data_IF_701254286155
#
_entry.id   IF_701254286155
#
_cell.length_a   1.000
_cell.length_b   1.000
_cell.length_c   1.000
_cell.angle_alpha   90.00
_cell.angle_beta   90.00
_cell.angle_gamma   90.00
#
_symmetry.space_group_name_H-M   'P 1'
#
loop_
_entity.id
_entity.type
_entity.pdbx_description
1 polymer ?
#
# COMPACT_ATOMS: atom_id res chain seq x y z
N UNK A 1 -6.43 19.16 18.34
CA UNK A 1 -5.20 18.65 16.86
C UNK A 1 -4.58 17.78 17.17
N UNK A 2 -4.86 15.96 17.22
CA UNK A 2 -4.22 14.87 17.40
C UNK A 2 -2.93 14.90 16.68
N UNK A 3 -1.90 14.90 17.53
CA UNK A 3 -0.68 15.39 17.34
C UNK A 3 -0.59 13.98 15.86
N UNK A 4 0.00 14.32 15.03
CA UNK A 4 0.36 13.19 13.72
C UNK A 4 1.63 12.28 14.32
N UNK A 5 1.29 11.39 14.29
CA UNK A 5 1.79 10.44 14.96
C UNK A 5 3.18 10.09 13.54
N UNK A 6 4.67 10.58 14.18
CA UNK A 6 6.30 10.12 13.37
C UNK A 6 5.87 8.66 11.92
N UNK A 7 5.32 7.75 12.46
CA UNK A 7 4.64 6.34 11.77
C UNK A 7 3.23 6.13 11.10
N UNK A 8 3.15 7.48 10.69
CA UNK A 8 1.63 7.15 10.84
C UNK A 8 1.01 6.32 8.99
N UNK A 9 0.79 5.24 9.11
CA UNK A 9 0.66 4.51 8.49
C UNK A 9 -0.81 4.67 7.84
N UNK A 10 -0.94 4.97 5.94
CA UNK A 10 -1.12 5.63 5.10
C UNK A 10 -1.72 4.59 4.12
N UNK A 11 -1.32 3.12 4.22
CA UNK A 11 -1.88 2.30 3.52
C UNK A 11 -1.31 0.84 4.10
N UNK A 12 -1.96 0.20 3.37
CA UNK A 12 -1.51 -1.58 3.42
C UNK A 12 -1.49 -1.66 1.96
N UNK A 13 -0.23 -2.79 1.54
CA UNK A 13 -0.13 -3.39 0.19
C UNK A 13 0.05 -5.21 0.68
N UNK A 14 -0.93 -5.56 0.04
CA UNK A 14 -1.02 -7.16 0.50
C UNK A 14 -1.49 -7.26 2.16
N UNK A 15 0.22 -7.53 2.87
CA UNK A 15 -0.29 -7.73 4.21
C UNK A 15 0.70 -6.71 5.02
N UNK A 16 1.43 -5.91 4.21
CA UNK A 16 2.46 -4.88 4.65
C UNK A 16 2.04 -3.20 4.80
N UNK A 17 2.09 -2.69 6.15
CA UNK A 17 1.78 -1.90 6.37
C UNK A 17 2.60 -0.78 5.50
N UNK A 18 2.28 0.21 4.89
CA UNK A 18 2.91 1.00 4.34
C UNK A 18 2.88 2.63 5.06
N UNK A 19 3.72 3.59 5.45
CA UNK A 19 4.18 4.91 6.04
C UNK A 19 3.84 5.58 5.11
N UNK A 20 3.75 7.04 5.54
CA UNK A 20 3.38 8.15 4.82
C UNK A 20 4.55 8.44 3.70
N UNK A 21 5.88 8.36 4.19
CA UNK A 21 6.78 8.93 3.27
C UNK A 21 7.00 7.66 2.21
N UNK A 22 6.66 6.33 2.47
CA UNK A 22 7.06 5.32 1.75
C UNK A 22 5.49 5.09 0.40
N UNK A 23 4.41 5.80 0.97
CA UNK A 23 3.41 5.18 -0.41
C UNK A 23 3.82 5.03 -1.62
N UNK A 24 4.28 6.40 -2.00
CA UNK A 24 4.45 6.44 -3.23
C UNK A 24 5.27 5.27 -4.31
N UNK A 25 6.60 5.13 -3.03
CA UNK A 25 7.41 4.03 -3.80
C UNK A 25 6.85 2.75 -3.83
N UNK A 26 6.50 2.48 -2.43
CA UNK A 26 5.68 1.50 -2.65
C UNK A 26 4.66 0.70 -3.57
N UNK A 27 3.57 2.17 -4.00
CA UNK A 27 2.37 1.78 -4.70
C UNK A 27 3.20 1.41 -6.01
N UNK A 28 4.40 2.25 -6.54
CA UNK A 28 5.10 1.79 -7.50
C UNK A 28 5.78 0.41 -8.33
N UNK A 29 6.31 0.20 -7.24
CA UNK A 29 6.55 -1.55 -6.74
C UNK A 29 5.78 -2.31 -7.07
N UNK A 30 4.30 -1.80 -6.45
CA UNK A 30 3.52 -2.92 -6.55
C UNK A 30 2.77 -2.72 -7.88
N UNK A 31 2.91 -1.99 -8.44
CA UNK A 31 2.24 -1.88 -9.94
C UNK A 31 3.02 -2.86 -10.73
N UNK A 32 4.83 -2.62 -10.45
CA UNK A 32 5.34 -3.57 -11.47
C UNK A 32 5.29 -4.73 -11.32
N UNK A 33 4.54 -5.72 -9.66
CA UNK A 33 4.74 -6.36 -9.27
C UNK A 33 3.07 -6.60 -10.48
N UNK A 34 2.12 -6.42 -10.02
CA UNK A 34 0.89 -6.27 -11.05
C UNK A 34 1.32 -6.81 -12.55
N UNK A 35 2.12 -6.02 -13.19
CA UNK A 35 2.22 -5.85 -14.40
C UNK A 35 2.89 -7.64 -14.77
N UNK A 36 4.05 -7.71 -13.83
CA UNK A 36 4.87 -9.01 -14.21
C UNK A 36 3.77 -10.00 -14.15
N UNK A 37 2.97 -9.74 -12.58
CA UNK A 37 1.59 -11.15 -12.40
C UNK A 37 0.72 -11.17 -13.63
N UNK A 38 0.12 -10.13 -14.18
CA UNK A 38 -0.59 -10.40 -15.73
C UNK A 38 0.39 -10.29 -16.80
N UNK A 39 1.44 -10.32 -16.85
CA UNK A 39 1.79 -11.29 -18.14
C UNK A 39 2.25 -12.58 -17.93
N UNK A 40 2.40 -12.96 -16.59
CA UNK A 40 2.86 -14.63 -16.35
C UNK A 40 1.02 -15.00 -15.93
N UNK A 41 0.05 -14.73 -15.48
CA UNK A 41 -0.83 -15.43 -15.52
C UNK A 41 -2.02 -15.61 -16.66
N UNK A 42 -1.76 -14.73 -17.89
CA UNK A 42 -2.04 -15.24 -19.52
C UNK A 42 -1.70 -16.72 -20.03
N UNK A 43 -0.67 -17.00 -19.06
CA UNK A 43 0.31 -18.54 -19.66
C UNK A 43 -0.08 -19.98 -17.88
N UNK A 44 0.12 -19.04 -17.07
CA UNK A 44 -0.29 -19.99 -15.84
C UNK A 44 -0.94 -19.42 -14.67
N UNK A 45 -1.62 -20.31 -13.76
CA UNK A 45 -2.36 -20.13 -12.45
C UNK A 45 -1.32 -19.59 -11.76
N UNK A 46 -1.27 -18.27 -11.23
CA UNK A 46 0.09 -18.40 -10.53
C UNK A 46 -1.03 -17.02 -9.46
N UNK A 47 -0.87 -17.30 -7.73
CA UNK A 47 -1.34 -16.54 -7.06
C UNK A 47 -1.07 -15.02 -7.26
N UNK A 48 -2.45 -14.10 -6.69
CA UNK A 48 -2.34 -12.87 -7.07
C UNK A 48 -1.49 -12.39 -5.73
N UNK A 49 -0.72 -11.06 -5.89
CA UNK A 49 0.33 -10.42 -5.07
C UNK A 49 -0.58 -9.91 -3.98
N UNK A 50 -1.64 -9.68 -4.23
CA UNK A 50 -2.40 -9.06 -2.95
C UNK A 50 -2.89 -7.66 -3.25
N UNK A 51 -3.13 -6.82 -2.65
CA UNK A 51 -3.87 -5.54 -2.91
C UNK A 51 -3.63 -4.54 -2.32
N UNK A 52 -3.25 -3.41 -3.01
CA UNK A 52 -2.96 -1.85 -1.79
C UNK A 52 -3.99 -1.25 -2.16
N UNK A 53 -4.29 -0.92 -0.52
CA UNK A 53 -5.20 -0.13 -0.03
C UNK A 53 -5.08 1.00 0.46
N UNK A 54 -5.62 2.16 0.29
CA UNK A 54 -5.23 3.83 1.09
C UNK A 54 -6.13 3.95 1.79
N UNK A 55 -5.37 4.00 3.58
CA UNK A 55 -6.64 4.70 4.37
C UNK A 55 -6.78 6.08 4.41
N UNK A 56 -7.91 6.60 4.55
CA UNK A 56 -8.29 7.95 4.98
C UNK A 56 -7.62 8.76 6.23
N UNK A 57 -7.76 7.72 7.54
CA UNK A 57 -6.96 7.99 8.52
C UNK A 57 -6.58 7.02 8.70
N UNK A 58 -5.26 7.34 9.77
CA UNK A 58 -4.27 6.67 10.25
C UNK A 58 -4.87 6.06 11.30
N UNK A 59 -4.38 4.49 11.23
CA UNK A 59 -5.07 3.31 12.35
C UNK A 59 -4.51 3.43 13.71
N UNK A 60 -3.22 4.19 13.68
CA UNK A 60 -2.70 4.70 14.89
C UNK A 60 -3.43 5.65 15.80
N UNK A 61 -3.20 6.61 15.36
CA UNK A 61 -3.85 7.94 16.08
C UNK A 61 -4.51 8.67 15.71
N UNK A 62 -5.54 8.24 14.33
CA UNK A 62 -6.60 8.82 13.73
C UNK A 62 -6.51 9.97 13.11
N UNK A 63 -5.31 10.60 12.68
CA UNK A 63 -5.07 11.97 12.10
C UNK A 63 -5.54 11.39 10.79
N UNK A 64 -5.55 12.41 9.88
CA UNK A 64 -6.18 11.96 8.53
C UNK A 64 -5.28 12.11 7.83
N UNK A 65 -5.20 11.04 6.70
CA UNK A 65 -3.71 10.99 5.91
C UNK A 65 -4.06 11.65 4.79
N UNK A 66 -3.47 13.03 5.03
CA UNK A 66 -2.73 13.95 3.81
C UNK A 66 -1.83 12.87 2.85
N UNK A 67 -2.41 13.72 1.20
CA UNK A 67 -1.46 13.00 0.26
C UNK A 67 -0.04 13.65 0.17
#
# INVERSE_FOLDING_TARGET
MADKCDRCAVGIIGTKSILAGDWKAAEADFEKLIEDWNEKTKRFAIPHPGFARKFFYCPLCGSKVED
#
